data_IF_247209368022
#
_entry.id   IF_247209368022
#
_cell.length_a   1.000
_cell.length_b   1.000
_cell.length_c   1.000
_cell.angle_alpha   90.00
_cell.angle_beta   90.00
_cell.angle_gamma   90.00
#
_symmetry.space_group_name_H-M   'P 1'
#
loop_
_entity.id
_entity.type
_entity.pdbx_description
1 polymer ?
#
# COMPACT_ATOMS: atom_id res chain seq x y z
N UNK A 1 -25.02 3.56 -11.37
CA UNK A 1 -24.26 4.61 -12.16
C UNK A 1 -22.35 4.03 -11.82
N UNK A 2 -22.38 3.51 -12.75
CA UNK A 2 -20.86 2.69 -12.80
C UNK A 2 -20.00 4.17 -12.85
N UNK A 3 -19.34 4.22 -11.90
CA UNK A 3 -17.76 4.70 -12.46
C UNK A 3 -16.97 4.31 -13.45
N UNK A 4 -16.61 5.43 -14.49
CA UNK A 4 -15.89 5.03 -15.01
C UNK A 4 -14.89 6.18 -15.48
N UNK A 5 -13.76 6.37 -14.54
CA UNK A 5 -12.74 7.38 -14.89
C UNK A 5 -11.72 7.10 -16.16
N UNK A 6 -11.64 7.80 -16.69
CA UNK A 6 -10.77 7.94 -17.98
C UNK A 6 -9.48 8.60 -17.84
N UNK A 7 -7.78 8.30 -17.81
CA UNK A 7 -7.26 8.63 -17.10
C UNK A 7 -5.96 9.04 -18.04
N UNK A 8 -5.95 10.29 -17.90
CA UNK A 8 -4.99 10.83 -18.91
C UNK A 8 -3.36 10.94 -19.01
N UNK A 9 -3.15 10.16 -19.65
CA UNK A 9 -1.24 10.01 -20.28
C UNK A 9 -0.52 11.47 -21.22
N UNK A 10 0.04 11.81 -19.93
CA UNK A 10 1.25 13.27 -19.82
C UNK A 10 2.23 12.55 -19.40
N UNK A 11 3.59 12.54 -20.57
CA UNK A 11 4.69 12.19 -20.43
C UNK A 11 5.39 12.79 -19.15
N UNK A 12 5.13 13.28 -18.58
CA UNK A 12 6.07 14.46 -17.52
C UNK A 12 5.50 14.21 -16.19
N UNK A 13 4.91 13.85 -15.65
CA UNK A 13 4.56 14.12 -13.84
C UNK A 13 3.51 12.74 -13.87
N UNK A 14 3.93 12.67 -12.75
CA UNK A 14 3.46 11.23 -12.00
C UNK A 14 2.43 11.02 -11.97
N UNK A 15 1.95 9.86 -12.39
CA UNK A 15 0.68 9.24 -12.75
C UNK A 15 -0.80 9.67 -11.37
N UNK A 16 -1.30 10.69 -11.34
CA UNK A 16 -2.11 11.08 -10.18
C UNK A 16 -3.73 10.36 -10.28
N UNK A 17 -3.81 9.71 -9.62
CA UNK A 17 -5.23 9.38 -10.05
C UNK A 17 -6.57 9.64 -8.96
N UNK A 18 -5.99 10.41 -8.17
CA UNK A 18 -6.83 11.77 -7.22
C UNK A 18 -5.56 12.67 -6.44
N UNK A 19 -6.36 13.77 -6.40
CA UNK A 19 -5.53 14.87 -5.66
C UNK A 19 -6.17 15.29 -4.40
N UNK A 20 -5.65 15.32 -3.51
CA UNK A 20 -5.65 15.66 -1.91
C UNK A 20 -6.36 17.08 -2.13
N UNK A 21 -7.24 17.38 -1.52
CA UNK A 21 -7.99 19.09 -0.67
C UNK A 21 -7.08 19.71 0.09
N UNK A 22 -6.18 20.16 -0.37
CA UNK A 22 -5.52 21.17 0.56
C UNK A 22 -6.74 22.58 1.27
N UNK A 23 -6.20 22.36 2.63
CA UNK A 23 -5.65 22.01 4.06
C UNK A 23 -6.04 20.10 4.08
N UNK A 24 -4.98 19.67 4.56
CA UNK A 24 -4.77 18.42 5.10
C UNK A 24 -3.75 18.32 6.47
N UNK A 25 -4.80 17.43 7.39
CA UNK A 25 -3.32 17.31 8.53
C UNK A 25 -3.21 15.82 8.27
N UNK A 26 -2.03 15.72 9.20
CA UNK A 26 -0.86 14.42 9.57
C UNK A 26 -1.13 14.08 10.99
N UNK A 27 -1.01 13.17 11.17
CA UNK A 27 -0.50 12.26 12.58
C UNK A 27 0.69 12.11 12.68
N UNK A 28 1.79 12.82 13.05
CA UNK A 28 3.14 12.00 13.08
C UNK A 28 3.34 10.94 13.96
N UNK A 29 3.96 10.23 14.02
CA UNK A 29 4.36 9.04 14.66
C UNK A 29 4.51 9.19 16.37
N UNK A 30 4.94 10.41 16.54
CA UNK A 30 5.15 10.90 17.81
C UNK A 30 3.65 11.43 18.31
N UNK A 31 2.49 11.55 17.66
CA UNK A 31 1.13 12.01 17.44
C UNK A 31 0.71 13.35 17.80
N UNK A 32 1.52 14.04 17.26
CA UNK A 32 1.88 15.27 16.61
C UNK A 32 0.96 15.43 15.72
N UNK A 33 0.18 16.76 15.40
CA UNK A 33 -0.07 16.81 14.24
C UNK A 33 0.44 17.98 13.47
N UNK A 34 0.88 18.17 11.98
CA UNK A 34 1.16 18.79 11.39
C UNK A 34 0.28 19.39 10.32
N UNK A 35 -0.70 20.16 10.03
CA UNK A 35 -1.58 20.64 9.00
C UNK A 35 -0.42 21.24 7.50
N UNK A 36 -0.88 20.58 6.55
CA UNK A 36 -0.20 20.89 4.84
C UNK A 36 -1.55 21.83 4.45
N UNK A 37 -0.91 23.26 4.15
CA UNK A 37 -1.76 24.14 3.45
C UNK A 37 -2.22 24.26 2.25
N UNK A 38 -0.94 23.33 1.42
CA UNK A 38 -0.89 23.64 0.02
C UNK A 38 0.11 22.54 -0.42
N UNK A 39 0.09 22.19 -1.93
CA UNK A 39 0.24 20.88 -2.27
C UNK A 39 1.87 21.52 -3.01
N UNK A 40 2.68 22.25 -2.33
CA UNK A 40 4.24 22.84 -2.70
C UNK A 40 5.24 22.77 -1.62
N UNK A 41 6.13 23.21 -1.67
CA UNK A 41 7.70 22.94 -0.76
C UNK A 41 7.57 23.81 0.36
N UNK A 42 6.79 24.90 0.59
CA UNK A 42 6.24 25.74 1.55
C UNK A 42 5.09 24.81 2.65
N UNK A 43 4.30 24.31 1.49
CA UNK A 43 3.00 23.79 2.69
C UNK A 43 3.45 22.48 3.30
N UNK A 44 4.66 22.26 3.07
CA UNK A 44 5.34 20.82 3.14
C UNK A 44 6.29 20.81 4.21
N UNK A 45 7.11 22.34 4.14
CA UNK A 45 8.04 22.48 4.75
C UNK A 45 8.26 21.75 6.52
N UNK A 46 6.79 21.97 6.91
CA UNK A 46 6.63 22.04 8.48
C UNK A 46 6.97 20.25 9.07
N UNK A 47 6.32 19.02 7.54
CA UNK A 47 6.66 18.08 7.88
C UNK A 47 8.08 17.69 7.49
N UNK A 48 8.77 18.42 6.57
CA UNK A 48 10.46 18.24 6.39
C UNK A 48 11.23 18.38 8.16
N UNK A 49 10.96 19.83 8.59
CA UNK A 49 11.14 20.32 10.14
C UNK A 49 10.95 19.53 11.05
N UNK A 50 9.95 18.64 10.72
CA UNK A 50 9.85 17.57 11.85
C UNK A 50 10.47 16.33 12.06
N UNK A 51 10.82 15.93 10.83
CA UNK A 51 11.79 14.77 9.99
C UNK A 51 13.25 15.04 10.92
N UNK A 52 13.65 16.72 10.42
CA UNK A 52 15.25 17.25 10.58
C UNK A 52 15.40 16.92 11.50
N UNK A 53 14.02 17.15 12.85
CA UNK A 53 14.45 17.37 14.48
C UNK A 53 14.14 16.04 14.65
N UNK A 54 13.81 15.03 14.15
CA UNK A 54 13.71 13.32 14.39
C UNK A 54 14.20 12.30 13.70
N UNK A 55 15.38 12.63 13.33
CA UNK A 55 16.49 11.56 12.75
C UNK A 55 16.53 10.23 12.71
N UNK A 56 16.02 9.76 14.03
CA UNK A 56 15.87 8.50 14.42
C UNK A 56 14.39 7.99 14.04
N UNK A 57 13.27 8.77 13.37
CA UNK A 57 12.17 8.46 13.11
C UNK A 57 12.16 8.57 11.50
N UNK A 58 11.85 7.11 11.14
CA UNK A 58 11.66 6.88 9.48
C UNK A 58 9.91 6.57 9.31
N UNK A 59 9.12 6.27 10.63
CA UNK A 59 8.05 5.87 10.33
C UNK A 59 6.93 6.77 9.69
N UNK A 60 5.96 6.84 8.67
CA UNK A 60 5.28 8.04 8.15
C UNK A 60 4.24 8.52 8.78
N UNK A 61 3.87 9.80 8.52
CA UNK A 61 2.62 10.08 9.06
C UNK A 61 1.70 9.55 8.80
N UNK A 62 0.20 9.40 9.68
CA UNK A 62 -1.07 8.69 9.22
C UNK A 62 -1.82 10.41 8.84
N UNK A 63 -2.61 10.13 8.17
CA UNK A 63 -3.74 11.31 7.65
C UNK A 63 -4.79 11.22 8.42
N UNK A 64 -4.92 12.56 8.85
CA UNK A 64 -6.33 13.19 9.98
C UNK A 64 -7.27 12.98 8.92
N UNK A 65 -8.28 12.09 9.57
CA UNK A 65 -9.62 11.70 8.95
C UNK A 65 -10.69 12.87 9.17
N UNK A 66 -11.72 13.63 8.31
CA UNK A 66 -11.89 13.67 7.29
C UNK A 66 -11.68 13.62 6.11
N UNK A 67 -10.75 13.73 5.07
CA UNK A 67 -10.18 13.93 3.70
C UNK A 67 -10.74 14.20 2.68
N UNK A 68 -10.37 15.62 1.69
CA UNK A 68 -11.38 15.26 0.61
C UNK A 68 -10.23 15.35 -0.73
N UNK A 69 -10.67 14.52 -1.69
CA UNK A 69 -10.00 14.15 -2.87
C UNK A 69 -10.53 14.35 -3.91
N UNK A 70 -10.11 15.33 -4.77
CA UNK A 70 -10.51 15.46 -6.59
C UNK A 70 -10.33 14.56 -6.96
N UNK A 71 -10.74 13.89 -7.84
CA UNK A 71 -10.77 12.87 -9.29
C UNK A 71 -11.39 13.44 -10.43
N UNK A 72 -10.88 12.96 -11.61
CA UNK A 72 -10.89 12.99 -12.98
C UNK A 72 -12.69 12.33 -12.93
N UNK A 73 -13.63 12.77 -13.93
CA UNK A 73 -14.98 11.82 -14.24
C UNK A 73 -14.71 12.02 -15.47
N UNK A 74 -15.82 11.94 -16.43
CA UNK A 74 -16.07 11.84 -17.88
C UNK A 74 -16.80 13.30 -17.97
N UNK A 75 -17.66 13.44 -17.05
CA UNK A 75 -18.46 14.56 -16.61
C UNK A 75 -17.37 16.11 -16.11
N UNK A 76 -16.50 15.61 -15.61
CA UNK A 76 -15.00 16.93 -15.56
C UNK A 76 -15.08 16.11 -13.59
N UNK A 77 -14.25 16.83 -13.36
CA UNK A 77 -14.07 17.02 -11.92
C UNK A 77 -14.41 16.95 -10.85
N UNK A 78 -14.56 15.66 -9.77
CA UNK A 78 -15.81 15.81 -8.62
C UNK A 78 -14.88 15.73 -7.37
N UNK A 79 -15.55 15.83 -6.38
CA UNK A 79 -14.84 15.87 -4.85
C UNK A 79 -15.69 14.20 -4.25
N UNK A 80 -14.71 13.52 -3.93
CA UNK A 80 -15.69 12.61 -2.65
C UNK A 80 -14.70 13.14 -1.58
N UNK A 81 -15.35 12.99 -0.54
CA UNK A 81 -14.98 12.87 1.18
C UNK A 81 -14.59 11.91 1.36
N UNK A 82 -12.98 11.25 2.12
CA UNK A 82 -13.17 10.22 2.44
C UNK A 82 -13.09 10.42 3.89
N UNK A 83 -13.64 9.06 4.60
CA UNK A 83 -13.65 8.94 6.28
C UNK A 83 -12.89 8.40 6.98
N UNK A 84 -12.52 7.58 6.80
CA UNK A 84 -11.30 6.66 7.04
C UNK A 84 -10.35 6.14 6.12
N UNK A 85 -9.46 5.18 7.04
CA UNK A 85 -8.30 4.37 6.03
C UNK A 85 -8.91 3.55 5.08
N UNK A 86 -9.59 2.74 5.61
CA UNK A 86 -10.58 1.58 4.67
C UNK A 86 -11.53 2.33 3.54
N UNK A 87 -12.00 3.76 3.37
CA UNK A 87 -12.08 3.99 2.45
C UNK A 87 -10.92 4.64 1.69
N UNK A 88 -10.05 5.14 1.71
CA UNK A 88 -9.02 5.80 1.06
C UNK A 88 -8.26 4.94 0.80
N UNK A 89 -8.35 3.33 1.03
CA UNK A 89 -7.80 2.08 0.41
C UNK A 89 -8.34 1.71 -0.78
N UNK A 90 -9.62 1.71 -0.37
CA UNK A 90 -10.68 1.63 -1.53
C UNK A 90 -10.58 2.01 -2.55
N UNK A 91 -10.48 3.73 -2.45
CA UNK A 91 -9.85 4.58 -3.48
C UNK A 91 -8.62 4.33 -4.26
N UNK A 92 -7.60 4.14 -3.45
CA UNK A 92 -6.38 3.25 -4.32
C UNK A 92 -6.51 2.45 -5.08
N UNK A 93 -7.37 1.32 -4.65
CA UNK A 93 -7.43 -0.11 -5.06
C UNK A 93 -7.75 0.31 -6.42
N UNK A 94 -9.10 0.78 -6.60
CA UNK A 94 -9.71 1.37 -7.61
C UNK A 94 -9.12 1.86 -8.73
N UNK A 95 -8.04 2.98 -8.15
CA UNK A 95 -7.33 3.55 -9.21
C UNK A 95 -6.07 2.88 -9.56
N UNK A 96 -5.75 1.59 -9.48
CA UNK A 96 -4.90 0.58 -9.55
C UNK A 96 -5.41 -0.02 -10.81
N UNK A 97 -6.42 -0.65 -10.52
CA UNK A 97 -7.56 -1.61 -11.14
C UNK A 97 -7.86 -0.94 -12.59
N UNK A 98 -8.31 0.49 -12.65
CA UNK A 98 -8.48 0.97 -13.79
C UNK A 98 -7.55 1.23 -14.89
N UNK A 99 -6.08 0.92 -14.66
CA UNK A 99 -4.80 0.90 -15.38
C UNK A 99 -4.27 0.25 -15.51
N UNK A 100 -4.97 -0.84 -15.36
CA UNK A 100 -4.08 -3.15 -15.76
C UNK A 100 -4.86 -3.00 -17.26
N UNK A 101 -3.99 -2.13 -17.62
CA UNK A 101 -4.64 -2.44 -18.71
C UNK A 101 -3.78 -3.30 -19.86
N UNK A 102 -4.49 -4.72 -19.68
CA UNK A 102 -4.52 -6.05 -20.88
C UNK A 102 -3.31 -6.82 -21.46
N UNK A 103 -2.26 -6.17 -20.36
CA UNK A 103 -1.05 -7.04 -20.56
C UNK A 103 -0.67 -7.50 -19.16
N UNK A 104 -1.21 -6.62 -17.99
CA UNK A 104 -0.40 -7.04 -16.72
C UNK A 104 -1.49 -7.67 -15.82
N UNK A 105 -2.56 -8.49 -16.30
CA UNK A 105 -2.95 -9.41 -16.26
C UNK A 105 -2.72 -10.64 -14.75
N UNK A 106 -1.72 -10.15 -14.44
CA UNK A 106 -0.66 -10.75 -13.21
C UNK A 106 -0.66 -10.18 -12.06
N UNK A 107 -1.08 -8.84 -11.75
CA UNK A 107 -0.64 -8.36 -10.25
C UNK A 107 -1.61 -8.14 -9.92
N UNK A 108 -3.24 -8.71 -10.09
CA UNK A 108 -4.16 -8.89 -9.06
C UNK A 108 -3.91 -9.56 -7.67
N UNK A 109 -3.72 -8.21 -7.02
CA UNK A 109 -3.51 -9.10 -5.32
C UNK A 109 -5.08 -10.21 -5.34
N UNK A 110 -4.30 -11.41 -4.96
CA UNK A 110 -5.51 -12.77 -5.10
C UNK A 110 -5.88 -12.53 -3.56
N UNK A 111 -5.02 -12.08 -2.52
CA UNK A 111 -5.52 -12.05 -1.19
C UNK A 111 -4.82 -11.14 -0.60
N UNK A 112 -5.28 -11.01 0.82
CA UNK A 112 -4.99 -9.89 1.52
C UNK A 112 -4.34 -10.57 2.68
N UNK A 113 -3.17 -10.42 3.60
CA UNK A 113 -3.19 -11.38 5.00
C UNK A 113 -3.87 -10.36 5.85
N UNK A 114 -4.17 -11.43 6.80
CA UNK A 114 -5.20 -10.69 8.32
C UNK A 114 -4.12 -10.68 8.86
N UNK A 115 -3.67 -9.30 9.60
CA UNK A 115 -2.48 -8.97 10.52
C UNK A 115 -2.73 -9.79 11.71
N UNK A 116 -1.95 -9.66 12.54
CA UNK A 116 -0.66 -10.28 12.40
C UNK A 116 -0.07 -11.15 11.70
N UNK A 117 1.27 -10.89 11.01
CA UNK A 117 1.84 -11.73 10.28
C UNK A 117 3.41 -12.12 10.95
N UNK A 118 4.23 -13.01 10.94
CA UNK A 118 5.66 -12.73 11.07
C UNK A 118 6.06 -13.64 10.13
N UNK A 119 7.95 -12.98 9.50
CA UNK A 119 8.84 -13.10 8.86
C UNK A 119 9.90 -13.78 9.49
N UNK A 120 10.65 -14.63 9.20
CA UNK A 120 11.97 -15.22 9.96
C UNK A 120 13.06 -14.76 8.97
N UNK A 121 13.74 -13.70 9.09
CA UNK A 121 14.93 -13.26 8.54
C UNK A 121 15.95 -14.05 8.32
N UNK A 122 17.26 -13.83 6.74
CA UNK A 122 18.09 -14.95 6.48
C UNK A 122 18.76 -15.17 8.01
N UNK A 123 18.74 -13.66 8.65
CA UNK A 123 20.03 -14.50 10.15
C UNK A 123 19.07 -14.93 11.20
N UNK A 124 18.20 -15.31 10.63
CA UNK A 124 17.37 -16.01 11.84
C UNK A 124 16.34 -14.89 12.57
N UNK A 125 17.15 -14.04 12.45
CA UNK A 125 15.59 -12.73 13.43
C UNK A 125 14.10 -13.16 12.63
N UNK A 126 13.52 -12.47 13.57
CA UNK A 126 11.86 -12.42 13.22
C UNK A 126 11.55 -10.77 13.69
N UNK A 127 10.79 -10.54 11.82
CA UNK A 127 10.26 -9.28 12.06
C UNK A 127 8.33 -9.78 11.97
N UNK A 128 7.91 -9.12 12.99
CA UNK A 128 6.37 -9.12 13.25
C UNK A 128 5.60 -7.77 12.61
N UNK A 129 4.67 -8.04 11.28
CA UNK A 129 3.59 -7.10 11.02
C UNK A 129 2.75 -6.87 11.72
N UNK A 130 2.47 -5.81 12.54
CA UNK A 130 1.42 -5.64 13.44
C UNK A 130 0.01 -4.57 12.26
N UNK A 131 0.64 -3.48 11.87
CA UNK A 131 0.20 -2.94 10.67
C UNK A 131 0.63 -2.82 9.66
N UNK A 132 -0.32 -2.20 8.48
CA UNK A 132 0.49 -1.75 7.04
C UNK A 132 2.08 -0.63 7.01
N UNK A 133 1.90 -0.27 8.12
CA UNK A 133 3.56 1.07 8.54
C UNK A 133 4.41 -0.01 8.46
N UNK A 134 4.14 -1.27 9.63
CA UNK A 134 5.53 -2.16 9.86
C UNK A 134 5.78 -2.89 8.81
N UNK A 135 5.26 -3.18 7.41
CA UNK A 135 5.73 -3.58 6.07
C UNK A 135 6.92 -2.99 5.87
N UNK A 136 7.71 -1.39 6.42
CA UNK A 136 8.44 -0.93 6.36
C UNK A 136 9.82 -1.25 7.07
N UNK A 137 9.69 -2.05 8.23
CA UNK A 137 10.91 -3.04 8.55
C UNK A 137 11.18 -4.21 8.21
N UNK A 138 10.86 -4.76 7.31
CA UNK A 138 11.32 -5.60 6.06
C UNK A 138 12.31 -4.39 5.39
N UNK A 139 11.80 -3.96 4.65
CA UNK A 139 12.77 -2.72 3.75
C UNK A 139 13.95 -2.34 4.41
N UNK A 140 13.85 -1.84 6.05
CA UNK A 140 14.72 -1.21 6.58
C UNK A 140 15.65 -2.85 6.77
N UNK A 141 15.20 -4.00 7.40
CA UNK A 141 16.12 -5.03 7.69
C UNK A 141 17.19 -4.95 6.01
N UNK A 142 16.80 -5.19 4.61
CA UNK A 142 17.53 -5.14 3.70
C UNK A 142 18.20 -4.04 3.51
N UNK A 143 17.78 -2.58 3.95
CA UNK A 143 18.89 -1.58 3.58
C UNK A 143 19.95 -1.79 4.90
N UNK A 144 19.82 -2.26 6.29
CA UNK A 144 21.24 -2.71 6.89
C UNK A 144 21.55 -3.43 6.83
N UNK A 145 21.45 -4.84 5.85
CA UNK A 145 22.29 -6.02 5.66
C UNK A 145 22.30 -6.05 4.06
N UNK A 146 22.50 -5.22 3.35
CA UNK A 146 22.98 -4.96 2.03
C UNK A 146 23.66 -6.32 1.29
N UNK A 147 24.51 -7.21 2.08
CA UNK A 147 24.64 -8.54 1.23
C UNK A 147 23.71 -9.73 1.79
N UNK A 148 22.85 -9.42 2.05
CA UNK A 148 21.33 -10.31 1.84
C UNK A 148 20.83 -10.65 0.83
N UNK A 149 20.87 -11.19 0.29
CA UNK A 149 20.32 -11.43 -1.71
C UNK A 149 19.18 -12.37 -0.98
N UNK A 150 18.81 -13.55 0.40
CA UNK A 150 17.86 -14.19 0.77
C UNK A 150 16.55 -13.82 1.35
N UNK A 151 15.42 -14.23 0.42
CA UNK A 151 14.23 -14.19 0.47
C UNK A 151 14.24 -14.01 2.24
N UNK A 152 13.10 -13.47 3.29
CA UNK A 152 12.80 -14.18 4.39
C UNK A 152 11.40 -15.12 4.04
N UNK A 153 11.07 -16.20 5.43
CA UNK A 153 10.19 -17.21 5.51
C UNK A 153 9.34 -16.81 6.33
N UNK A 154 8.25 -16.69 5.65
CA UNK A 154 6.74 -16.80 6.20
C UNK A 154 6.68 -17.11 7.94
N UNK A 155 6.27 -17.01 8.94
CA UNK A 155 5.88 -18.25 9.60
C UNK A 155 4.12 -18.23 9.70
N UNK A 156 3.87 -19.51 9.59
CA UNK A 156 2.54 -20.48 9.55
C UNK A 156 2.28 -20.61 10.82
N UNK A 157 1.19 -20.65 11.31
CA UNK A 157 -0.40 -20.44 10.52
C UNK A 157 -0.41 -19.01 10.22
N UNK A 158 -0.58 -18.80 9.06
CA UNK A 158 -1.26 -17.32 8.67
C UNK A 158 -3.36 -17.22 8.31
N UNK A 159 -3.21 -16.11 8.46
CA UNK A 159 -5.22 -16.40 7.84
C UNK A 159 -5.12 -14.98 6.59
N UNK A 160 -5.29 -15.47 5.45
CA UNK A 160 -5.66 -14.55 4.80
C UNK A 160 -7.55 -14.60 4.54
N UNK A 161 -8.38 -13.23 3.43
CA UNK A 161 -8.96 -12.80 2.92
C UNK A 161 -8.78 -12.93 1.52
N UNK A 162 -9.42 -13.99 0.38
CA UNK A 162 -9.37 -14.20 -1.14
C UNK A 162 -10.07 -12.49 -1.69
N UNK A 163 -9.84 -12.38 -2.15
CA UNK A 163 -10.26 -11.04 -2.54
C UNK A 163 -10.89 -11.47 -3.75
N UNK A 164 -11.77 -12.76 -3.57
CA UNK A 164 -12.78 -12.97 -4.66
C UNK A 164 -13.97 -12.29 -4.29
N UNK A 165 -14.91 -12.28 -5.27
CA UNK A 165 -16.62 -11.58 -4.94
C UNK A 165 -17.32 -11.52 -3.55
N UNK A 166 -16.74 -12.82 -2.83
CA UNK A 166 -17.70 -13.50 -1.32
C UNK A 166 -16.67 -12.72 -0.33
N UNK A 167 -15.56 -12.43 -0.59
CA UNK A 167 -14.24 -12.30 0.19
C UNK A 167 -13.87 -13.01 1.50
N UNK A 168 -13.80 -14.34 1.41
CA UNK A 168 -13.40 -15.92 1.95
C UNK A 168 -12.68 -15.21 2.74
N UNK A 169 -12.68 -16.16 4.33
CA UNK A 169 -11.46 -15.98 4.89
C UNK A 169 -10.89 -17.45 5.03
N UNK A 170 -9.38 -17.46 4.64
CA UNK A 170 -8.84 -18.67 4.53
C UNK A 170 -7.66 -19.13 5.76
N UNK A 171 -7.01 -20.08 6.05
CA UNK A 171 -6.19 -20.50 7.29
C UNK A 171 -4.89 -20.85 6.33
N UNK A 172 -3.91 -20.49 6.03
CA UNK A 172 -2.50 -21.41 5.12
C UNK A 172 -1.92 -21.61 6.35
N UNK A 173 -1.58 -23.00 6.34
CA UNK A 173 -1.41 -23.29 7.83
C UNK A 173 0.73 -23.95 7.26
N UNK A 174 0.80 -23.72 6.15
CA UNK A 174 2.80 -24.04 5.59
C UNK A 174 2.45 -22.96 4.24
N UNK A 175 4.00 -23.63 3.47
CA UNK A 175 3.79 -23.27 1.87
C UNK A 175 3.95 -23.84 1.31
N UNK A 176 3.35 -24.99 1.38
CA UNK A 176 2.89 -26.16 0.32
C UNK A 176 1.43 -25.77 0.02
N UNK A 177 0.47 -24.77 0.96
CA UNK A 177 -0.67 -24.46 1.17
C UNK A 177 -0.47 -23.30 0.37
N UNK A 178 0.57 -22.50 0.69
CA UNK A 178 0.74 -21.11 0.36
C UNK A 178 0.76 -20.79 -1.44
N UNK A 179 1.51 -21.48 -1.68
CA UNK A 179 2.55 -21.79 -3.29
C UNK A 179 1.00 -22.64 -3.97
N UNK A 180 0.50 -23.42 -3.43
CA UNK A 180 -0.80 -23.77 -4.06
C UNK A 180 -1.73 -23.28 -4.33
N UNK A 181 -1.78 -21.89 -3.37
CA UNK A 181 -3.04 -20.84 -3.88
C UNK A 181 -2.55 -19.92 -4.32
N UNK A 182 -1.43 -19.70 -4.67
CA UNK A 182 -0.75 -18.67 -5.70
C UNK A 182 -0.85 -19.26 -7.01
N UNK A 183 -0.35 -20.18 -6.92
CA UNK A 183 -0.18 -21.41 -8.50
C UNK A 183 -2.13 -21.14 -8.98
N UNK A 184 -3.06 -21.44 -8.35
CA UNK A 184 -3.95 -21.23 -8.13
C UNK A 184 -4.91 -19.83 -8.89
N UNK A 185 -3.90 -18.72 -8.19
CA UNK A 185 -4.34 -17.51 -8.20
C UNK A 185 -3.40 -16.88 -9.76
N UNK A 186 -2.38 -16.66 -9.97
CA UNK A 186 -1.32 -16.42 -10.63
C UNK A 186 -1.55 -17.28 -12.07
N UNK A 187 -1.80 -18.43 -12.10
CA UNK A 187 -1.33 -19.82 -12.87
C UNK A 187 -0.13 -20.32 -13.32
N UNK A 188 -0.22 -20.93 -14.39
CA UNK A 188 0.81 -21.47 -14.31
C UNK A 188 1.94 -20.80 -15.79
N UNK A 189 2.77 -19.68 -14.78
CA UNK A 189 3.44 -19.33 -16.23
C UNK A 189 4.78 -20.04 -16.37
N UNK A 190 4.55 -20.79 -17.07
CA UNK A 190 5.58 -21.94 -17.73
C UNK A 190 6.89 -21.05 -18.36
N UNK A 191 7.03 -19.70 -18.15
CA UNK A 191 8.07 -18.91 -18.56
C UNK A 191 8.79 -18.36 -17.62
N UNK A 192 9.61 -18.55 -17.18
CA UNK A 192 9.92 -17.88 -16.04
C UNK A 192 11.04 -16.20 -16.07
N UNK A 193 10.16 -15.44 -15.34
CA UNK A 193 10.50 -14.44 -14.72
C UNK A 193 9.51 -13.95 -13.61
N UNK A 194 9.76 -14.39 -12.39
CA UNK A 194 9.66 -13.79 -11.41
C UNK A 194 10.36 -12.57 -11.27
N UNK A 195 9.74 -11.44 -11.06
CA UNK A 195 10.32 -10.01 -10.87
C UNK A 195 10.95 -10.16 -9.60
#
# INVERSE_FOLDING_TARGET
RELKQECWRDESEERQCFELVFPVTFIMPDASTITVDTDDDAGWQPVKDWYEANPDSDERPTLQFPVDIIYETEDGDSTLSINNDEEMENVKIRCREEWADSESEQDEECYEFVLPISFTMPDGTTITIENEEDWYSLREWYANNDEADEEPSLQFPVNIILLDDEGTSVTINNDEEMNALEEECWGNDDEGDRP
#
